data_IF_020806612045
#
_entry.id   IF_020806612045
#
_cell.length_a   1.000
_cell.length_b   1.000
_cell.length_c   1.000
_cell.angle_alpha   90.00
_cell.angle_beta   90.00
_cell.angle_gamma   90.00
#
_symmetry.space_group_name_H-M   'P 1'
#
loop_
_entity.id
_entity.type
_entity.pdbx_description
1 polymer ?
#
# COMPACT_ATOMS: atom_id res chain seq x y z
N UNK A 1 2.77 13.03 -12.03
CA UNK A 1 3.79 11.87 -11.72
C UNK A 1 5.64 11.88 -12.10
N UNK A 2 6.13 13.36 -12.36
CA UNK A 2 7.63 13.41 -12.56
C UNK A 2 7.79 12.75 -14.11
N UNK A 3 6.44 12.84 -14.99
CA UNK A 3 6.82 12.68 -16.63
C UNK A 3 6.81 11.13 -16.40
N UNK A 4 6.62 10.40 -15.87
CA UNK A 4 7.12 8.70 -15.91
C UNK A 4 6.07 7.78 -16.34
N UNK A 5 4.60 8.21 -17.06
CA UNK A 5 3.93 7.72 -17.29
C UNK A 5 3.05 8.57 -18.20
N UNK A 6 2.20 7.95 -19.13
CA UNK A 6 1.36 8.72 -20.07
C UNK A 6 0.09 8.86 -19.14
N UNK A 7 -0.96 9.27 -19.51
CA UNK A 7 -2.21 9.72 -19.42
C UNK A 7 -3.05 9.79 -20.53
N UNK A 8 -4.54 9.43 -19.94
CA UNK A 8 -5.37 9.47 -21.09
C UNK A 8 -5.90 11.13 -20.78
N UNK A 9 -5.68 11.98 -19.65
CA UNK A 9 -6.08 12.62 -19.35
C UNK A 9 -7.70 12.77 -18.73
N UNK A 10 -8.08 11.92 -18.35
CA UNK A 10 -9.17 11.57 -17.84
C UNK A 10 -9.20 11.96 -16.32
N UNK A 11 -9.90 12.74 -15.57
CA UNK A 11 -10.18 13.43 -14.28
C UNK A 11 -10.72 12.53 -13.70
N UNK A 12 -10.25 11.76 -11.71
CA UNK A 12 -11.11 10.47 -11.30
C UNK A 12 -12.02 10.62 -11.21
N UNK A 13 -13.34 11.09 -11.21
CA UNK A 13 -14.65 11.44 -11.09
C UNK A 13 -15.11 10.56 -12.55
N UNK A 14 -14.68 11.39 -13.56
CA UNK A 14 -15.07 10.28 -15.14
C UNK A 14 -14.29 9.42 -15.04
N UNK A 15 -13.07 8.94 -14.75
CA UNK A 15 -12.56 7.32 -14.51
C UNK A 15 -13.47 6.84 -13.77
N UNK A 16 -14.29 7.15 -13.07
CA UNK A 16 -14.83 6.03 -11.95
C UNK A 16 -15.94 6.13 -12.63
N UNK A 17 -16.64 6.94 -13.19
CA UNK A 17 -18.20 6.98 -13.47
C UNK A 17 -18.15 5.45 -14.89
N UNK A 18 -16.76 5.61 -15.77
CA UNK A 18 -16.14 4.81 -16.95
C UNK A 18 -16.11 3.52 -16.50
N UNK A 19 -15.04 2.97 -15.53
CA UNK A 19 -14.98 1.83 -14.56
C UNK A 19 -16.30 1.25 -14.16
N UNK A 20 -17.23 2.10 -13.49
CA UNK A 20 -18.44 1.38 -12.90
C UNK A 20 -19.49 1.35 -14.27
N UNK A 21 -19.54 1.57 -15.31
CA UNK A 21 -20.50 1.24 -16.57
C UNK A 21 -19.47 0.46 -17.18
N UNK A 22 -18.61 0.60 -17.16
CA UNK A 22 -17.55 -0.63 -17.95
C UNK A 22 -18.18 -2.28 -17.37
N UNK A 23 -18.37 -1.87 -15.85
CA UNK A 23 -18.34 -3.78 -15.29
C UNK A 23 -19.98 -3.54 -14.41
N UNK A 24 -21.05 -2.99 -15.25
CA UNK A 24 -22.05 -2.93 -14.77
C UNK A 24 -22.72 -4.30 -15.58
N UNK A 25 -23.85 -5.06 -14.71
CA UNK A 25 -23.90 -6.20 -15.01
C UNK A 25 -23.13 -7.20 -15.58
N UNK A 26 -22.30 -7.04 -15.55
CA UNK A 26 -21.34 -8.47 -15.20
C UNK A 26 -21.34 -9.69 -13.99
N UNK A 27 -20.78 -10.21 -14.16
CA UNK A 27 -21.11 -11.39 -13.27
C UNK A 27 -20.06 -10.85 -12.37
N UNK A 28 -20.18 -11.49 -10.34
CA UNK A 28 -18.90 -10.93 -9.66
C UNK A 28 -18.32 -12.14 -10.35
N UNK A 29 -16.18 -11.24 -9.77
CA UNK A 29 -15.58 -11.97 -10.56
C UNK A 29 -14.61 -13.19 -9.63
N UNK A 30 -15.06 -14.03 -10.12
CA UNK A 30 -13.59 -15.03 -9.66
C UNK A 30 -12.09 -14.62 -8.94
N UNK A 31 -11.35 -15.02 -8.47
CA UNK A 31 -9.70 -15.17 -8.83
C UNK A 31 -9.13 -14.64 -9.97
N UNK A 32 -9.29 -15.43 -10.67
CA UNK A 32 -9.32 -15.58 -11.97
C UNK A 32 -8.74 -14.22 -12.85
N UNK A 33 -10.63 -13.65 -12.85
CA UNK A 33 -10.97 -12.97 -13.23
C UNK A 33 -10.15 -11.42 -12.89
N UNK A 34 -10.21 -11.23 -11.43
CA UNK A 34 -9.36 -10.58 -11.11
C UNK A 34 -7.69 -10.34 -11.64
N UNK A 35 -6.89 -11.53 -11.71
CA UNK A 35 -5.63 -11.77 -12.13
C UNK A 35 -5.81 -11.21 -13.62
N UNK A 36 -6.38 -11.55 -14.16
CA UNK A 36 -6.58 -11.35 -15.63
C UNK A 36 -6.83 -9.97 -16.09
N UNK A 37 -7.88 -9.15 -15.68
CA UNK A 37 -8.47 -8.19 -15.81
C UNK A 37 -6.73 -7.18 -14.94
N UNK A 38 -6.62 -6.93 -13.47
CA UNK A 38 -5.51 -6.48 -13.03
C UNK A 38 -3.72 -6.64 -14.48
N UNK A 39 -3.59 -7.64 -14.40
CA UNK A 39 -2.76 -7.85 -15.67
C UNK A 39 -2.38 -7.11 -16.80
N UNK A 40 -3.97 -7.46 -17.41
CA UNK A 40 -4.46 -6.57 -18.59
C UNK A 40 -4.36 -4.96 -18.86
N UNK A 41 -4.33 -4.51 -17.31
CA UNK A 41 -4.77 -3.30 -17.50
C UNK A 41 -2.96 -2.38 -16.92
N UNK A 42 -2.50 -3.50 -16.26
CA UNK A 42 -1.31 -3.65 -16.04
C UNK A 42 0.27 -3.19 -17.22
N UNK A 43 -0.64 -4.15 -18.73
CA UNK A 43 0.21 -3.56 -19.63
C UNK A 43 0.26 -2.45 -20.76
N UNK A 44 -1.77 -1.96 -20.44
CA UNK A 44 -1.69 -0.79 -21.18
C UNK A 44 -0.92 0.45 -20.57
N UNK A 45 -0.33 1.63 -21.73
CA UNK A 45 0.22 2.60 -21.06
C UNK A 45 -0.01 3.51 -20.25
N UNK A 46 -1.48 3.92 -20.51
CA UNK A 46 -1.90 4.98 -20.00
C UNK A 46 -2.58 4.77 -18.29
N UNK A 47 -1.70 5.62 -17.06
CA UNK A 47 -1.65 5.30 -15.72
C UNK A 47 -2.78 5.22 -15.53
N UNK A 48 -4.31 5.68 -15.98
CA UNK A 48 -5.69 5.36 -15.48
C UNK A 48 -6.21 4.32 -15.59
N UNK A 49 -5.56 3.50 -16.66
CA UNK A 49 -5.79 1.63 -16.35
C UNK A 49 -4.83 0.99 -15.43
N UNK A 50 -3.59 1.33 -14.73
CA UNK A 50 -3.67 0.94 -13.46
C UNK A 50 -4.62 1.23 -12.25
N UNK A 51 -4.69 2.93 -12.45
CA UNK A 51 -5.99 3.12 -11.53
C UNK A 51 -7.20 2.00 -11.36
N UNK A 52 -8.11 1.82 -12.29
CA UNK A 52 -9.08 0.77 -12.97
C UNK A 52 -8.50 -0.32 -11.90
N UNK A 53 -7.71 -0.68 -12.25
CA UNK A 53 -6.91 -2.37 -11.70
C UNK A 53 -6.76 -1.88 -10.01
N UNK A 54 -6.29 -0.79 -9.71
CA UNK A 54 -6.27 -0.79 -8.40
C UNK A 54 -7.96 -1.02 -7.62
N UNK A 55 -8.36 0.26 -7.93
CA UNK A 55 -10.16 0.34 -7.46
C UNK A 55 -10.69 -0.80 -7.65
N UNK A 56 -10.57 -1.67 -8.63
CA UNK A 56 -11.51 -3.21 -9.01
C UNK A 56 -10.82 -4.14 -8.38
N UNK A 57 -9.55 -4.02 -7.80
CA UNK A 57 -9.41 -5.20 -6.92
C UNK A 57 -9.57 -4.91 -5.25
N UNK A 58 -9.29 -3.36 -5.57
CA UNK A 58 -9.70 -3.19 -3.62
C UNK A 58 -10.89 -3.19 -3.35
N UNK A 59 -11.88 -3.24 -4.10
CA UNK A 59 -13.53 -3.46 -4.41
C UNK A 59 -14.01 -4.83 -4.18
N UNK A 60 -13.01 -6.15 -4.64
CA UNK A 60 -13.34 -7.11 -4.34
C UNK A 60 -11.98 -8.05 -3.58
N UNK A 61 -11.69 -7.27 -3.10
CA UNK A 61 -10.72 -8.07 -1.94
C UNK A 61 -10.83 -9.14 -0.80
N UNK A 62 -12.23 -9.24 -0.75
CA UNK A 62 -12.87 -10.51 -0.33
C UNK A 62 -12.86 -12.00 -1.10
N UNK A 63 -12.47 -11.54 -2.32
CA UNK A 63 -12.22 -13.07 -3.28
C UNK A 63 -11.17 -13.57 -3.18
N UNK A 64 -9.72 -12.85 -3.57
CA UNK A 64 -8.79 -14.16 -3.92
C UNK A 64 -8.20 -14.63 -2.59
N UNK A 65 -7.62 -15.87 -2.59
CA UNK A 65 -6.45 -16.65 -1.55
C UNK A 65 -5.46 -15.97 -1.83
N UNK A 66 -4.99 -16.70 -0.63
CA UNK A 66 -3.60 -16.03 -0.42
C UNK A 66 -2.51 -16.41 -1.73
N UNK A 67 -2.22 -16.93 -2.41
CA UNK A 67 -1.74 -17.02 -3.44
C UNK A 67 -1.53 -15.59 -4.35
N UNK A 68 -2.86 -15.24 -4.22
CA UNK A 68 -3.12 -13.68 -5.25
C UNK A 68 -1.95 -12.77 -4.81
N UNK A 69 -1.54 -12.95 -3.51
CA UNK A 69 0.01 -11.84 -3.27
C UNK A 69 1.26 -12.16 -4.16
N UNK A 70 1.33 -12.97 -4.62
CA UNK A 70 2.18 -12.86 -6.19
C UNK A 70 1.83 -11.97 -6.94
N UNK A 71 0.84 -12.30 -7.56
CA UNK A 71 0.16 -11.45 -8.28
C UNK A 71 0.29 -9.58 -8.05
N UNK A 72 0.14 -9.51 -6.65
CA UNK A 72 0.12 -8.19 -6.27
C UNK A 72 1.41 -7.66 -6.41
N UNK A 73 2.37 -8.67 -5.72
CA UNK A 73 4.09 -8.42 -5.75
C UNK A 73 3.86 -7.85 -7.31
N UNK A 74 3.94 -8.59 -8.49
CA UNK A 74 4.34 -7.79 -9.82
C UNK A 74 3.37 -6.83 -9.95
N UNK A 75 2.37 -6.09 -9.56
CA UNK A 75 1.64 -5.36 -9.86
C UNK A 75 2.80 -3.96 -9.07
N UNK A 76 3.76 -4.25 -7.68
CA UNK A 76 4.03 -3.84 -7.05
C UNK A 76 5.09 -3.23 -7.61
N UNK A 77 6.31 -4.36 -8.12
CA UNK A 77 7.22 -3.76 -8.65
C UNK A 77 7.07 -3.80 -10.25
N UNK A 78 6.21 -3.52 -10.40
CA UNK A 78 6.08 -2.89 -12.06
C UNK A 78 5.50 -1.79 -12.31
N UNK A 79 5.37 -0.70 -13.19
CA UNK A 79 5.07 0.74 -13.29
C UNK A 79 4.68 1.57 -11.97
N UNK A 80 6.12 0.89 -11.35
CA UNK A 80 5.60 1.14 -9.75
C UNK A 80 5.72 3.12 -9.38
N UNK A 81 4.86 3.78 -9.09
CA UNK A 81 5.21 4.88 -8.24
C UNK A 81 3.93 4.90 -6.82
N UNK A 82 3.99 5.74 -5.95
CA UNK A 82 3.39 5.93 -5.02
C UNK A 82 1.91 5.85 -5.25
N UNK A 83 1.20 6.22 -5.94
CA UNK A 83 -0.19 6.33 -6.99
C UNK A 83 -0.70 5.39 -6.58
N UNK A 84 0.04 3.96 -7.35
CA UNK A 84 -0.59 2.90 -7.47
C UNK A 84 -0.43 1.88 -6.09
N UNK A 85 1.30 2.31 -5.89
CA UNK A 85 1.67 1.62 -4.59
C UNK A 85 0.82 1.64 -3.13
N UNK A 86 0.60 2.24 -3.09
CA UNK A 86 -0.29 2.98 -1.71
C UNK A 86 -1.52 2.15 -1.64
N UNK A 87 -2.36 2.10 -2.57
CA UNK A 87 -3.61 1.52 -2.48
C UNK A 87 -3.62 0.48 -2.81
N UNK A 88 -2.30 -0.36 -3.69
CA UNK A 88 -2.46 -1.70 -3.35
C UNK A 88 -1.80 -2.42 -1.91
N UNK A 89 -1.10 -1.46 -1.55
CA UNK A 89 -0.39 -1.75 -0.10
C UNK A 89 -1.70 -1.63 0.80
N UNK A 90 -2.59 -0.96 1.34
CA UNK A 90 -3.15 0.21 2.26
C UNK A 90 -4.42 -1.18 2.78
N UNK A 91 -4.39 -1.19 1.01
CA UNK A 91 -6.51 -2.12 0.49
C UNK A 91 -5.84 -2.91 0.25
N UNK A 92 -5.30 -3.40 -1.16
CA UNK A 92 -4.86 -4.81 -1.40
C UNK A 92 -4.14 -5.54 -0.83
N UNK A 93 -2.96 -5.55 -0.26
CA UNK A 93 -2.40 -6.31 0.42
C UNK A 93 -2.60 -6.03 2.20
N UNK A 94 -2.99 -5.23 2.46
CA UNK A 94 -3.70 -5.03 4.05
C UNK A 94 -5.00 -5.94 3.98
N UNK A 95 -5.57 -5.80 3.03
CA UNK A 95 -7.12 -7.26 3.11
C UNK A 95 -6.44 -8.34 3.01
N UNK A 96 -5.88 -8.56 2.17
CA UNK A 96 -5.10 -10.14 2.27
C UNK A 96 -4.71 -10.74 2.96
N UNK A 97 -3.73 -10.01 3.64
CA UNK A 97 -2.95 -9.99 5.16
C UNK A 97 -3.78 -10.02 6.35
N UNK A 98 -5.15 -9.23 6.64
CA UNK A 98 -6.18 -9.79 7.19
C UNK A 98 -7.03 -11.46 7.17
N UNK A 99 -7.23 -11.40 6.25
CA UNK A 99 -7.82 -12.59 5.78
C UNK A 99 -7.08 -13.91 5.35
N UNK A 100 -5.71 -13.69 5.70
CA UNK A 100 -4.75 -14.59 5.54
C UNK A 100 -3.66 -14.43 6.42
N UNK A 101 -4.02 -14.04 7.70
CA UNK A 101 -2.50 -13.54 8.43
C UNK A 101 -1.08 -14.65 8.10
N UNK A 102 -0.98 -15.69 7.92
CA UNK A 102 0.30 -16.77 7.28
C UNK A 102 0.84 -15.67 6.14
N UNK A 103 0.20 -14.73 5.37
CA UNK A 103 0.81 -13.63 4.55
C UNK A 103 1.73 -13.24 5.08
N UNK A 104 1.52 -12.30 6.73
CA UNK A 104 2.62 -11.69 7.13
C UNK A 104 4.25 -12.18 7.14
N UNK A 105 5.12 -13.25 7.04
CA UNK A 105 6.17 -13.56 6.60
C UNK A 105 6.73 -13.43 5.37
N UNK A 106 5.81 -13.38 4.36
CA UNK A 106 5.99 -12.17 2.81
C UNK A 106 6.28 -10.84 3.37
N UNK A 107 5.82 -10.27 4.10
CA UNK A 107 5.94 -9.07 4.24
C UNK A 107 7.17 -8.55 5.18
N UNK A 108 7.01 -9.45 6.29
CA UNK A 108 8.52 -9.39 7.19
C UNK A 108 9.88 -9.19 6.01
N UNK A 109 9.65 -10.35 4.92
CA UNK A 109 10.66 -10.55 3.84
C UNK A 109 11.06 -9.22 3.54
N UNK A 110 9.76 -8.77 2.74
CA UNK A 110 9.36 -7.48 1.61
C UNK A 110 9.98 -6.16 2.63
N UNK A 111 10.13 -6.52 3.94
CA UNK A 111 10.43 -5.32 4.97
C UNK A 111 12.14 -5.17 4.64
N UNK A 112 12.53 -5.84 4.29
CA UNK A 112 14.29 -6.32 4.23
C UNK A 112 14.75 -6.48 2.60
N UNK A 113 13.64 -6.61 1.86
CA UNK A 113 14.01 -6.62 0.31
C UNK A 113 14.75 -5.35 -0.10
N UNK A 114 15.64 -5.21 -1.20
CA UNK A 114 16.20 -3.82 -1.73
C UNK A 114 15.09 -3.15 -2.77
N UNK A 115 13.89 -3.41 -3.06
CA UNK A 115 12.80 -3.00 -3.60
C UNK A 115 12.19 -1.84 -2.37
N UNK A 116 12.26 -0.35 -2.74
CA UNK A 116 11.79 0.38 -2.14
C UNK A 116 10.23 0.50 -1.46
N UNK A 117 9.57 0.07 -2.89
CA UNK A 117 8.29 0.12 -2.93
C UNK A 117 7.72 -1.55 -2.43
N UNK A 118 8.43 -2.31 -2.23
CA UNK A 118 8.10 -3.44 -1.12
C UNK A 118 8.09 -2.92 0.20
N UNK A 119 9.12 -2.35 0.37
CA UNK A 119 9.55 -1.86 1.81
C UNK A 119 8.40 -0.95 2.31
N UNK A 120 8.20 -0.26 1.40
CA UNK A 120 7.04 0.47 1.36
C UNK A 120 5.38 0.31 1.69
N UNK A 121 5.35 -0.91 1.12
CA UNK A 121 4.02 -2.17 1.07
C UNK A 121 3.87 -2.31 2.38
N UNK A 122 5.49 -3.32 2.90
CA UNK A 122 5.10 -3.47 4.40
C UNK A 122 4.71 -3.06 5.45
N UNK A 123 5.54 -1.82 5.38
CA UNK A 123 5.20 -0.50 6.55
C UNK A 123 3.71 -0.08 6.56
N UNK A 124 2.79 0.26 5.28
CA UNK A 124 1.81 0.09 4.92
C UNK A 124 1.03 -0.40 4.72
N UNK A 125 0.69 -1.94 5.09
CA UNK A 125 -0.10 -2.41 4.89
C UNK A 125 -0.62 -2.51 5.93
N UNK A 126 -0.82 -2.20 7.35
CA UNK A 126 -1.62 -2.08 8.34
C UNK A 126 -2.24 -0.67 8.69
N UNK A 127 -2.22 0.46 7.78
CA UNK A 127 -2.28 1.87 7.62
C UNK A 127 -4.63 1.81 8.35
N UNK A 128 -4.35 0.76 7.96
CA UNK A 128 -6.05 0.87 8.20
C UNK A 128 -6.44 -0.32 9.13
N UNK A 129 -5.65 -0.73 10.31
CA UNK A 129 -5.88 -1.68 10.73
C UNK A 129 -6.58 -1.08 12.29
N UNK A 130 -6.53 -0.14 12.71
CA UNK A 130 -7.05 0.95 14.03
C UNK A 130 -6.09 0.27 15.55
N UNK A 131 -7.24 -0.04 15.65
CA UNK A 131 -6.99 -1.19 16.94
C UNK A 131 -6.02 -2.41 16.90
N UNK A 132 -6.73 -3.08 15.40
CA UNK A 132 -6.11 -4.28 15.15
C UNK A 132 -4.50 -4.39 14.62
N UNK A 133 -4.08 -3.33 15.13
CA UNK A 133 -2.56 -2.81 14.68
C UNK A 133 -1.53 -3.80 15.23
N UNK A 134 -0.87 -4.69 14.82
CA UNK A 134 0.11 -5.28 15.56
C UNK A 134 1.08 -4.33 15.32
N UNK A 135 1.50 -3.50 16.82
CA UNK A 135 2.31 -2.56 17.19
C UNK A 135 3.72 -3.33 17.19
N UNK A 136 4.18 -4.25 17.75
CA UNK A 136 4.86 -4.98 17.37
C UNK A 136 6.44 -4.94 15.94
N UNK A 137 4.84 -5.38 14.97
CA UNK A 137 5.47 -5.15 13.43
C UNK A 137 5.79 -3.56 12.63
N UNK A 138 4.89 -3.25 13.03
CA UNK A 138 4.58 -1.19 13.06
C UNK A 138 6.05 -1.01 13.10
N UNK A 139 6.19 -0.70 14.74
CA UNK A 139 7.51 -0.15 15.23
C UNK A 139 8.50 -1.03 14.96
N UNK A 140 8.86 -2.48 14.41
CA UNK A 140 9.81 -3.18 13.99
C UNK A 140 10.41 -3.06 12.50
N UNK A 141 9.36 -2.73 11.72
CA UNK A 141 9.35 -2.34 10.14
C UNK A 141 10.10 -0.78 10.38
N UNK A 142 9.42 0.18 10.95
CA UNK A 142 10.05 1.16 11.41
C UNK A 142 11.34 1.75 11.53
N UNK A 143 11.86 0.95 12.58
CA UNK A 143 12.87 0.53 12.64
C UNK A 143 14.08 0.21 12.33
N UNK A 144 13.90 -1.28 11.48
CA UNK A 144 14.94 -1.60 10.40
C UNK A 144 15.01 -0.78 9.35
N UNK A 145 14.05 0.29 8.75
CA UNK A 145 14.01 1.03 7.85
C UNK A 145 13.95 2.37 8.00
N UNK A 146 14.84 2.79 8.90
CA UNK A 146 15.02 4.35 10.34
C UNK A 146 15.67 4.96 9.60
N UNK A 147 16.69 4.52 9.21
CA UNK A 147 18.02 4.91 8.58
C UNK A 147 17.97 5.06 6.84
N UNK A 148 16.47 4.37 6.05
CA UNK A 148 16.64 4.33 4.74
C UNK A 148 16.23 5.98 4.19
N UNK A 149 17.27 6.07 3.02
CA UNK A 149 18.18 7.44 2.52
C UNK A 149 16.86 7.96 1.48
N UNK A 150 16.04 6.93 0.90
CA UNK A 150 14.86 7.30 0.41
C UNK A 150 13.55 7.94 0.72
N UNK A 151 13.33 8.53 -0.37
CA UNK A 151 12.06 9.64 0.40
C UNK A 151 10.69 9.16 0.36
N UNK A 152 10.36 8.35 -0.26
CA UNK A 152 9.28 7.11 -0.18
C UNK A 152 9.12 6.07 0.96
N UNK A 153 10.47 5.77 1.10
CA UNK A 153 10.61 4.68 2.48
C UNK A 153 10.37 5.54 3.37
N UNK A 154 10.90 6.79 3.69
CA UNK A 154 10.53 7.79 4.82
C UNK A 154 8.98 8.52 5.18
N UNK A 155 8.57 8.81 4.27
CA UNK A 155 7.41 9.51 4.09
C UNK A 155 6.25 8.50 4.90
N UNK A 156 6.73 6.83 4.03
CA UNK A 156 6.15 5.79 4.63
C UNK A 156 5.90 5.38 6.02
N UNK A 157 6.82 5.71 6.79
CA UNK A 157 7.05 5.66 7.98
C UNK A 157 6.79 6.81 8.72
N UNK A 158 6.99 7.87 8.53
CA UNK A 158 6.26 8.73 9.03
C UNK A 158 4.23 8.96 9.21
N UNK A 159 4.40 8.13 7.40
CA UNK A 159 2.66 8.21 7.82
C UNK A 159 1.27 7.41 8.19
N UNK A 160 2.38 6.19 8.54
CA UNK A 160 2.05 4.87 9.09
C UNK A 160 2.43 4.76 10.55
N UNK A 161 2.92 5.94 11.14
CA UNK A 161 3.25 6.27 12.44
C UNK A 161 1.82 7.38 12.73
N UNK A 162 2.05 8.31 12.28
CA UNK A 162 0.66 9.50 12.31
C UNK A 162 -0.03 9.01 12.31
N UNK A 163 -0.69 7.35 11.35
CA UNK A 163 -1.97 7.03 10.96
C UNK A 163 -2.67 6.23 12.39
N UNK A 164 -1.20 5.45 12.93
CA UNK A 164 -1.57 4.99 14.21
C UNK A 164 -1.86 5.34 15.57
N UNK A 165 -1.26 6.91 15.71
CA UNK A 165 -1.29 8.15 16.40
C UNK A 165 -2.70 8.07 16.89
N UNK A 166 -3.76 8.15 15.62
CA UNK A 166 -5.31 8.34 15.83
C UNK A 166 -5.80 7.19 16.31
N UNK A 167 -4.94 6.12 16.93
CA UNK A 167 -5.55 5.05 17.76
C UNK A 167 -4.90 5.10 18.86
N UNK A 168 -3.26 5.25 19.16
CA UNK A 168 -2.79 5.18 20.12
C UNK A 168 -1.42 6.43 20.14
N UNK A 169 -2.05 7.35 20.37
CA UNK A 169 -0.63 8.71 20.53
C UNK A 169 0.36 8.48 21.24
N UNK A 170 0.03 8.07 22.64
CA UNK A 170 1.41 8.12 23.45
C UNK A 170 2.07 6.65 23.07
N UNK A 171 1.74 5.62 22.47
CA UNK A 171 3.03 4.61 22.17
C UNK A 171 3.70 5.06 20.71
N UNK A 172 2.75 6.01 20.29
CA UNK A 172 3.77 6.70 18.76
C UNK A 172 4.90 7.90 19.47
N UNK A 173 4.23 8.75 20.51
CA UNK A 173 4.64 9.49 21.25
C UNK A 173 6.15 8.74 21.81
N UNK A 174 5.73 7.95 22.31
CA UNK A 174 6.56 6.97 22.87
C UNK A 174 8.23 6.69 22.01
N UNK A 175 7.28 5.49 21.10
CA UNK A 175 8.34 5.15 19.86
C UNK A 175 9.54 6.07 19.59
N UNK A 176 8.81 7.78 18.75
CA UNK A 176 9.24 8.33 18.29
C UNK A 176 10.49 9.29 18.94
N UNK A 177 10.42 9.49 20.35
CA UNK A 177 11.55 9.90 21.35
C UNK A 177 12.24 9.33 21.06
N UNK A 178 12.20 7.49 21.69
CA UNK A 178 13.69 6.52 21.83
C UNK A 178 13.91 6.16 20.69
N UNK A 179 13.58 6.80 19.63
CA UNK A 179 14.08 6.16 18.30
C UNK A 179 14.46 7.75 17.38
N UNK A 180 14.32 8.99 18.23
CA UNK A 180 14.53 10.17 17.74
C UNK A 180 16.16 10.15 16.77
N UNK A 181 17.07 10.10 17.16
CA UNK A 181 18.44 10.00 16.40
C UNK A 181 18.44 8.94 15.25
N UNK A 182 17.91 7.90 15.07
CA UNK A 182 17.63 7.31 13.98
C UNK A 182 16.81 7.13 13.11
N UNK A 183 15.50 8.22 13.58
CA UNK A 183 14.37 8.35 12.54
C UNK A 183 14.89 9.51 11.58
N UNK A 184 14.56 9.54 10.70
CA UNK A 184 14.78 10.66 9.54
C UNK A 184 13.95 11.81 10.19
N UNK A 185 14.23 13.36 10.05
CA UNK A 185 13.83 14.22 10.21
C UNK A 185 12.48 14.47 9.89
N UNK A 186 12.04 14.06 8.16
CA UNK A 186 10.87 14.09 7.66
C UNK A 186 10.19 13.10 8.14
N UNK A 187 10.49 11.75 8.84
CA UNK A 187 9.44 10.79 9.24
C UNK A 187 8.99 11.50 10.73
N UNK A 188 10.26 11.60 11.27
CA UNK A 188 9.68 13.13 12.65
C UNK A 188 8.48 13.45 12.70
N UNK A 189 8.84 14.52 11.76
CA UNK A 189 8.05 15.54 11.78
C UNK A 189 6.38 15.37 11.08
N UNK A 190 6.37 13.92 10.14
CA UNK A 190 5.28 13.15 9.69
C UNK A 190 4.43 12.56 10.67
N UNK A 191 5.14 11.89 11.44
CA UNK A 191 4.64 10.58 12.36
C UNK A 191 4.09 12.12 13.94
N UNK A 192 4.40 13.10 14.31
CA UNK A 192 3.80 14.17 15.74
C UNK A 192 3.19 15.08 14.64
N UNK A 193 2.89 15.39 13.57
CA UNK A 193 1.59 16.22 13.44
C UNK A 193 1.01 16.24 14.09
N UNK A 194 -0.04 15.35 14.61
CA UNK A 194 -1.14 15.66 15.37
C UNK A 194 -1.19 15.10 16.55
N UNK A 195 0.17 14.95 17.18
CA UNK A 195 0.47 14.24 18.50
C UNK A 195 0.67 15.62 19.23
#
# INVERSE_FOLDING_TARGET
MRDQFAFLGLPAPTQRALARAAVAGLPAPAEADLRAVALACWELPEREYQYFACDWLRAHVSVPGPGFLATVRTLIVTKSWWDTVDPLATRVVGGLVRRHPALVAELDAWSVEGDLWLVRTAILHQLHYGAETDTGRLFGYCTRQAGHRDFFVRKAIGWALRQYARTDPEAVARYVAEHRDRLSPLSVREATKHL
#
